data_IF_446330399120
#
_entry.id   IF_446330399120
#
_cell.length_a   1.000
_cell.length_b   1.000
_cell.length_c   1.000
_cell.angle_alpha   90.00
_cell.angle_beta   90.00
_cell.angle_gamma   90.00
#
_symmetry.space_group_name_H-M   'P 1'
#
loop_
_entity.id
_entity.type
_entity.pdbx_description
1 polymer ?
#
# COMPACT_ATOMS: atom_id res chain seq x y z
N UNK A 1 -15.17 -17.27 -35.90
CA UNK A 1 -15.28 -17.59 -34.90
C UNK A 1 -13.83 -18.05 -34.24
N UNK A 2 -13.00 -18.90 -34.76
CA UNK A 2 -11.51 -19.26 -34.14
C UNK A 2 -10.82 -17.96 -34.10
N UNK A 3 -10.62 -17.28 -34.54
CA UNK A 3 -9.64 -15.61 -34.60
C UNK A 3 -10.22 -14.86 -33.53
N UNK A 4 -12.10 -14.90 -33.38
CA UNK A 4 -11.93 -14.01 -32.34
C UNK A 4 -11.61 -14.61 -30.51
N UNK A 5 -11.66 -16.22 -30.70
CA UNK A 5 -11.14 -16.22 -29.55
C UNK A 5 -10.11 -16.43 -28.88
N UNK A 6 -9.16 -16.63 -29.92
CA UNK A 6 -7.56 -16.26 -29.98
C UNK A 6 -7.52 -15.01 -29.40
N UNK A 7 -7.80 -13.70 -30.62
CA UNK A 7 -8.11 -12.30 -30.16
C UNK A 7 -8.48 -11.96 -28.66
N UNK A 8 -9.32 -13.09 -28.07
CA UNK A 8 -9.59 -12.72 -26.43
C UNK A 8 -8.80 -13.03 -25.39
N UNK A 9 -8.34 -14.57 -25.71
CA UNK A 9 -7.17 -15.39 -24.96
C UNK A 9 -5.64 -14.42 -24.62
N UNK A 10 -5.55 -14.02 -25.93
CA UNK A 10 -4.37 -12.81 -25.97
C UNK A 10 -4.70 -11.84 -25.31
N UNK A 11 -5.42 -11.05 -25.14
CA UNK A 11 -5.74 -9.86 -24.70
C UNK A 11 -6.09 -10.11 -23.03
N UNK A 12 -6.72 -11.21 -22.91
CA UNK A 12 -6.54 -12.05 -21.18
C UNK A 12 -5.38 -11.92 -20.94
N UNK A 13 -4.15 -12.68 -21.91
CA UNK A 13 -2.98 -12.85 -20.83
C UNK A 13 -1.84 -11.96 -21.69
N UNK A 14 -2.65 -10.66 -21.77
CA UNK A 14 -1.86 -9.29 -21.52
C UNK A 14 -2.38 -8.81 -20.30
N UNK A 15 -3.19 -9.25 -20.28
CA UNK A 15 -4.18 -8.15 -19.07
C UNK A 15 -3.54 -8.98 -17.85
N UNK A 16 -3.40 -10.40 -17.52
CA UNK A 16 -2.85 -10.89 -16.42
C UNK A 16 -1.61 -10.34 -16.31
N UNK A 17 -0.58 -10.32 -16.92
CA UNK A 17 1.03 -9.89 -16.85
C UNK A 17 0.37 -8.42 -16.61
N UNK A 18 -0.23 -7.68 -17.50
CA UNK A 18 -0.13 -6.19 -16.69
C UNK A 18 -1.17 -6.19 -15.35
N UNK A 19 -1.70 -7.06 -14.63
CA UNK A 19 -2.28 -6.52 -13.67
C UNK A 19 -0.92 -7.50 -12.42
N UNK A 20 0.04 -7.93 -12.99
CA UNK A 20 1.14 -8.61 -11.89
C UNK A 20 2.01 -7.79 -11.95
N UNK A 21 2.31 -6.79 -12.76
CA UNK A 21 3.18 -5.92 -13.30
C UNK A 21 2.42 -4.29 -12.09
N UNK A 22 1.27 -4.47 -12.41
CA UNK A 22 0.70 -3.34 -11.55
C UNK A 22 0.84 -3.50 -10.00
N UNK A 23 0.60 -5.42 -9.48
CA UNK A 23 0.33 -5.83 -8.21
C UNK A 23 1.78 -5.68 -7.45
N UNK A 24 3.18 -5.77 -8.44
CA UNK A 24 4.54 -5.76 -8.57
C UNK A 24 4.67 -4.19 -7.58
N UNK A 25 4.09 -3.29 -8.23
CA UNK A 25 4.58 -2.17 -8.65
C UNK A 25 3.87 -1.35 -7.16
N UNK A 26 3.00 -1.41 -6.97
CA UNK A 26 2.04 -1.16 -5.45
C UNK A 26 2.92 -2.10 -4.23
N UNK A 27 3.35 -3.55 -4.11
CA UNK A 27 4.33 -3.98 -3.33
C UNK A 27 5.59 -3.30 -3.35
N UNK A 28 5.75 -3.00 -4.09
CA UNK A 28 7.29 -2.14 -4.17
C UNK A 28 7.25 -0.38 -3.33
N UNK A 29 6.35 -0.20 -4.13
CA UNK A 29 6.45 1.58 -3.26
C UNK A 29 5.56 1.34 -1.73
N UNK A 30 5.08 -0.12 -1.56
CA UNK A 30 4.65 -0.24 0.09
C UNK A 30 5.87 -0.38 0.95
N UNK A 31 6.58 -1.09 0.41
CA UNK A 31 7.76 -1.42 1.21
C UNK A 31 8.79 -0.09 0.90
N UNK A 32 8.92 0.46 -0.14
CA UNK A 32 9.88 1.55 0.33
C UNK A 32 8.90 2.85 1.37
N UNK A 33 7.71 2.84 1.45
CA UNK A 33 6.83 3.75 2.37
C UNK A 33 6.95 3.07 3.86
N UNK A 34 7.15 1.42 3.89
CA UNK A 34 7.23 1.38 5.25
C UNK A 34 9.13 1.62 5.28
N UNK A 35 10.04 1.39 4.40
CA UNK A 35 11.28 1.61 4.75
C UNK A 35 11.51 3.24 5.20
N UNK A 36 10.88 3.94 4.37
CA UNK A 36 10.95 5.79 4.80
C UNK A 36 10.39 5.68 6.17
N UNK A 37 9.30 5.50 6.82
CA UNK A 37 8.40 5.05 7.96
C UNK A 37 9.53 4.48 8.77
N UNK A 38 10.32 3.55 8.92
CA UNK A 38 11.38 3.15 9.81
C UNK A 38 12.53 4.19 9.90
N UNK A 39 12.96 4.73 8.52
CA UNK A 39 13.79 5.57 8.71
C UNK A 39 13.73 6.91 9.47
N UNK A 40 12.57 7.49 9.21
CA UNK A 40 12.09 8.55 9.94
C UNK A 40 11.54 8.44 11.45
N UNK A 41 10.77 7.27 11.64
CA UNK A 41 10.52 6.50 13.06
C UNK A 41 11.40 6.91 13.95
N UNK A 42 12.52 6.36 13.81
CA UNK A 42 14.01 5.98 14.19
C UNK A 42 13.76 7.37 15.65
N UNK A 43 13.03 8.49 15.30
CA UNK A 43 13.15 9.64 16.23
C UNK A 43 11.72 10.30 16.65
N UNK A 44 10.34 9.40 16.14
CA UNK A 44 9.50 9.91 16.48
C UNK A 44 8.28 9.12 16.74
N UNK A 45 8.24 7.73 16.23
CA UNK A 45 7.37 6.92 15.41
C UNK A 45 6.10 6.50 15.74
N UNK A 46 5.51 7.01 16.93
CA UNK A 46 4.51 6.98 17.08
C UNK A 46 3.83 8.05 16.37
N UNK A 47 4.45 9.45 16.40
CA UNK A 47 3.29 10.80 16.64
C UNK A 47 3.23 10.36 14.27
N UNK A 48 3.92 10.17 13.47
CA UNK A 48 3.68 9.77 12.04
C UNK A 48 2.24 8.59 12.13
N UNK A 49 2.32 7.30 12.68
CA UNK A 49 1.24 6.64 12.36
C UNK A 49 -0.19 7.57 12.92
N UNK A 50 0.04 8.24 14.47
CA UNK A 50 -1.12 8.75 14.16
C UNK A 50 -1.52 10.11 13.50
N UNK A 51 -0.58 11.02 12.83
CA UNK A 51 -0.91 11.98 11.47
C UNK A 51 -1.31 11.09 10.67
N UNK A 52 -1.17 10.23 10.29
CA UNK A 52 -1.48 9.38 8.76
C UNK A 52 -2.98 9.01 9.20
N UNK A 53 -3.33 8.44 11.03
CA UNK A 53 -4.86 8.05 10.81
C UNK A 53 -5.66 9.36 10.98
N UNK A 54 -5.44 10.41 11.42
CA UNK A 54 -6.03 11.59 11.69
C UNK A 54 -6.16 12.43 9.94
N UNK A 55 -4.42 12.60 9.34
CA UNK A 55 -4.92 13.05 7.94
C UNK A 55 -5.84 12.52 7.02
N UNK A 56 -6.09 10.63 6.83
CA UNK A 56 -7.37 10.00 6.28
C UNK A 56 -8.83 10.40 6.93
N UNK A 57 -8.87 10.57 8.13
CA UNK A 57 -9.98 10.54 9.33
C UNK A 57 -10.64 11.98 8.55
N UNK A 58 -9.40 13.21 8.63
CA UNK A 58 -10.14 14.43 8.17
C UNK A 58 -10.12 14.27 6.83
N UNK A 59 -9.62 13.69 5.47
CA UNK A 59 -10.30 13.43 4.30
C UNK A 59 -11.33 12.50 4.13
N UNK A 60 -11.65 12.11 5.17
CA UNK A 60 -12.69 11.52 4.77
C UNK A 60 -14.37 12.07 5.86
N UNK A 61 -14.01 13.25 6.49
CA UNK A 61 -14.61 14.28 7.08
C UNK A 61 -14.99 15.55 6.13
N UNK A 62 -13.89 15.62 5.51
CA UNK A 62 -13.75 16.70 4.83
C UNK A 62 -14.67 17.14 3.01
N UNK A 63 -15.24 16.30 2.99
CA UNK A 63 -16.61 16.00 2.08
C UNK A 63 -16.78 16.85 1.29
N UNK A 64 -16.13 16.09 0.04
CA UNK A 64 -16.74 16.32 -1.55
C UNK A 64 -16.14 15.56 -2.39
N UNK A 65 -15.59 14.74 -2.48
CA UNK A 65 -14.63 13.91 -3.19
C UNK A 65 -14.43 12.55 -3.09
N UNK A 66 -14.55 11.89 -1.68
CA UNK A 66 -14.30 10.44 -0.97
C UNK A 66 -15.20 9.59 -0.75
N UNK A 67 -15.69 8.80 -1.72
CA UNK A 67 -17.01 7.80 -0.96
C UNK A 67 -16.32 7.02 0.14
N UNK A 68 -16.99 6.92 1.42
CA UNK A 68 -16.40 6.01 2.42
C UNK A 68 -15.67 4.98 2.20
N UNK A 69 -16.43 4.31 1.13
CA UNK A 69 -15.68 2.67 1.05
C UNK A 69 -14.10 3.13 0.23
N UNK A 70 -14.11 4.30 -0.44
CA UNK A 70 -12.49 4.81 -0.64
C UNK A 70 -11.72 4.51 0.52
N UNK A 71 -11.96 5.67 1.57
CA UNK A 71 -11.87 5.61 2.36
C UNK A 71 -10.88 4.24 3.54
N UNK A 72 -12.24 3.19 3.77
CA UNK A 72 -12.22 2.14 4.53
C UNK A 72 -10.69 1.43 3.70
N UNK A 73 -10.87 1.24 2.30
CA UNK A 73 -9.95 0.72 1.45
C UNK A 73 -8.67 1.15 1.71
N UNK A 74 -8.46 2.46 1.85
CA UNK A 74 -7.13 3.35 2.00
C UNK A 74 -7.04 2.97 3.38
N UNK A 75 -7.62 2.65 4.82
CA UNK A 75 -7.22 2.49 5.94
C UNK A 75 -6.88 0.65 6.08
N UNK A 76 -7.32 0.45 5.11
CA UNK A 76 -7.27 -1.36 5.14
C UNK A 76 -5.42 -1.38 4.44
N UNK A 77 -5.25 -0.64 3.79
CA UNK A 77 -4.26 -0.92 3.08
C UNK A 77 -2.66 -0.18 3.73
N UNK A 78 -2.88 1.30 4.99
CA UNK A 78 -2.33 1.89 5.24
C UNK A 78 -2.12 0.48 6.91
N UNK A 79 -3.06 0.25 7.34
CA UNK A 79 -3.23 -0.58 8.55
C UNK A 79 -1.97 -1.61 7.81
N UNK A 80 -2.16 -2.06 6.49
CA UNK A 80 -1.49 -3.65 6.02
C UNK A 80 0.05 -3.08 5.97
N UNK A 81 0.77 -1.95 5.75
CA UNK A 81 1.86 -0.92 5.44
C UNK A 81 2.73 -0.77 6.64
N UNK A 82 1.65 -0.58 7.94
CA UNK A 82 2.28 -0.60 9.29
C UNK A 82 2.58 -1.55 9.77
N UNK A 83 1.48 -2.83 9.78
CA UNK A 83 2.40 -3.76 10.18
C UNK A 83 3.22 -4.38 9.39
N UNK A 84 3.63 -4.56 8.18
CA UNK A 84 4.69 -4.94 7.66
C UNK A 84 5.78 -3.68 7.83
N UNK A 85 5.96 -2.67 8.15
CA UNK A 85 6.98 -2.08 8.91
C UNK A 85 7.44 -2.23 10.22
N UNK A 86 6.60 -2.27 11.28
CA UNK A 86 6.83 -2.99 12.16
C UNK A 86 7.38 -4.15 12.68
N UNK A 87 6.57 -5.32 11.51
CA UNK A 87 7.78 -6.54 11.38
C UNK A 87 8.92 -6.59 11.00
N UNK A 88 8.90 -5.93 9.97
CA UNK A 88 10.27 -5.48 9.62
C UNK A 88 11.68 -4.92 10.83
N UNK A 89 10.60 -3.78 11.65
CA UNK A 89 11.39 -3.02 12.67
C UNK A 89 11.78 -4.27 13.84
N UNK A 90 10.61 -5.56 14.25
CA UNK A 90 11.18 -6.02 14.86
C UNK A 90 11.87 -6.90 14.97
N UNK A 91 11.96 -7.81 12.91
CA UNK A 91 12.84 -8.95 12.74
C UNK A 91 14.61 -8.43 12.40
N UNK A 92 14.04 -7.00 12.17
CA UNK A 92 15.64 -6.78 11.99
C UNK A 92 16.62 -6.76 13.16
N UNK A 93 18.02 -7.49 13.11
CA UNK A 93 18.73 -8.21 14.50
C UNK A 93 19.08 -6.69 14.89
N UNK A 94 18.74 -7.13 16.36
CA UNK A 94 19.76 -5.83 16.44
C UNK A 94 21.15 -5.52 16.36
N UNK A 95 21.17 -4.40 15.82
CA UNK A 95 22.38 -4.56 15.06
C UNK A 95 22.98 -3.40 15.91
N UNK A 96 23.89 -4.18 17.00
CA UNK A 96 24.70 -4.24 17.85
C UNK A 96 25.52 -2.80 17.74
N UNK A 97 25.26 -2.31 19.31
CA UNK A 97 26.40 -1.18 19.73
C UNK A 97 27.16 -0.27 18.92
#
# INVERSE_FOLDING_TARGET
MKQLVIDILMKMAKMDVDNKELTAQVEAQSLLIAALLLTVGKGTSSSISDNIQNAILTASQSGEGFLQTDVDLLLTHVNRLLAVTRYVDEAAPAADS
#
